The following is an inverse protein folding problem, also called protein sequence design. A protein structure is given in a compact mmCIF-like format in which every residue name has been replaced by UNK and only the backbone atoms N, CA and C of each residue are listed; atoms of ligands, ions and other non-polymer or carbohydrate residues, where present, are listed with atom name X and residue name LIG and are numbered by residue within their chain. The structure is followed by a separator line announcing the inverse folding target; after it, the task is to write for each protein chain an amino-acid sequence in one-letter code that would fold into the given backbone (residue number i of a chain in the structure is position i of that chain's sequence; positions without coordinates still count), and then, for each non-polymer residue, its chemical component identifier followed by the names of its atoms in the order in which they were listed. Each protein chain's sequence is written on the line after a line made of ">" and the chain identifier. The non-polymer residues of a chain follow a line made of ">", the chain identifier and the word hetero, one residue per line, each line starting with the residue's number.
data_IF_568779239643
#
_entry.id   IF_568779239643
#
_cell.length_a   1.000
_cell.length_b   1.000
_cell.length_c   1.000
_cell.angle_alpha   90.00
_cell.angle_beta   90.00
_cell.angle_gamma   90.00
#
_symmetry.space_group_name_H-M   'P 1'
#
loop_
_entity.id
_entity.type
_entity.pdbx_description
1 polymer ?
#
# COMPACT_ATOMS: atom_id res chain seq x y z
N UNK A 1 -24.73 -6.27 -3.89
CA UNK A 1 -24.32 -6.12 -5.43
C UNK A 1 -22.50 -5.25 -5.16
N UNK A 2 -21.74 -5.96 -5.72
CA UNK A 2 -20.56 -4.87 -5.49
C UNK A 2 -20.66 -3.48 -6.73
N UNK A 3 -19.94 -2.52 -6.19
CA UNK A 3 -19.24 -1.38 -7.07
C UNK A 3 -18.55 -0.69 -5.99
N UNK A 4 -17.19 -0.71 -5.37
CA UNK A 4 -16.33 -0.50 -5.48
C UNK A 4 -15.83 1.23 -5.64
N UNK A 5 -15.44 1.76 -4.83
CA UNK A 5 -15.10 3.15 -5.25
C UNK A 5 -13.66 3.39 -5.62
N UNK A 6 -14.20 4.28 -6.63
CA UNK A 6 -12.55 5.14 -6.95
C UNK A 6 -13.14 6.19 -8.31
N UNK A 7 -12.49 7.16 -8.37
CA UNK A 7 -13.03 7.88 -9.50
C UNK A 7 -13.65 9.34 -8.92
N UNK A 8 -13.27 10.51 -7.98
CA UNK A 8 -13.66 11.58 -8.66
C UNK A 8 -12.41 12.66 -8.70
N UNK A 9 -12.29 12.75 -10.10
CA UNK A 9 -11.25 13.79 -10.58
C UNK A 9 -12.04 14.56 -11.62
N UNK A 10 -12.29 16.05 -10.91
CA UNK A 10 -12.58 17.40 -11.90
C UNK A 10 -11.94 17.40 -13.18
N UNK A 11 -12.18 17.08 -13.90
CA UNK A 11 -12.00 18.47 -15.05
C UNK A 11 -12.33 18.97 -16.29
N UNK A 12 -12.95 20.10 -16.34
CA UNK A 12 -13.38 21.62 -16.72
C UNK A 12 -12.98 21.36 -18.22
N UNK A 13 -13.70 21.49 -19.00
CA UNK A 13 -13.03 21.59 -20.74
C UNK A 13 -14.22 22.08 -21.32
N UNK A 14 -14.39 23.40 -21.27
CA UNK A 14 -15.15 24.19 -21.88
C UNK A 14 -14.96 24.81 -23.72
N UNK A 15 -15.67 24.28 -24.79
CA UNK A 15 -16.33 25.06 -25.83
C UNK A 15 -15.70 24.48 -27.38
N UNK A 16 -16.21 24.12 -28.11
CA UNK A 16 -16.47 24.76 -29.04
C UNK A 16 -17.85 23.82 -30.69
N UNK A 17 -18.57 24.79 -31.01
CA UNK A 17 -19.08 24.10 -31.87
C UNK A 17 -19.01 24.09 -33.14
N UNK A 18 -19.52 23.90 -33.81
CA UNK A 18 -19.84 23.84 -35.55
C UNK A 18 -20.51 22.89 -36.26
N UNK A 19 -22.00 22.33 -36.70
CA UNK A 19 -22.29 21.62 -37.71
C UNK A 19 -21.54 21.66 -39.16
N UNK A 20 -21.62 20.95 -39.66
CA UNK A 20 -22.73 20.85 -40.97
C UNK A 20 -22.40 19.41 -42.20
N UNK A 21 -22.64 19.07 -42.54
CA UNK A 21 -23.61 18.10 -43.54
C UNK A 21 -23.01 18.79 -44.86
N UNK A 22 -22.38 17.97 -45.78
CA UNK A 22 -23.34 18.19 -47.33
C UNK A 22 -22.49 17.73 -48.61
N UNK A 23 -22.67 16.35 -49.00
CA UNK A 23 -22.83 16.83 -50.94
C UNK A 23 -21.38 16.27 -51.20
N UNK A 24 -21.63 15.26 -52.28
CA UNK A 24 -20.52 14.41 -53.44
C UNK A 24 -21.24 15.04 -54.80
N UNK A 25 -20.99 14.58 -56.10
CA UNK A 25 -19.65 15.28 -56.95
C UNK A 25 -20.20 15.52 -58.42
N UNK A 26 -19.72 15.51 -59.64
CA UNK A 26 -19.23 14.74 -60.41
C UNK A 26 -17.78 14.82 -61.06
N UNK A 27 -17.33 13.66 -61.83
CA UNK A 27 -16.58 13.25 -63.02
C UNK A 27 -15.45 13.80 -63.46
N UNK A 28 -14.49 12.77 -64.32
CA UNK A 28 -13.86 12.83 -65.54
C UNK A 28 -12.17 13.20 -65.59
N UNK A 29 -11.36 12.23 -65.85
CA UNK A 29 -9.99 11.79 -66.62
C UNK A 29 -9.04 13.16 -66.15
N UNK A 30 -7.61 12.90 -65.67
CA UNK A 30 -6.59 12.83 -67.08
C UNK A 30 -5.70 12.11 -66.18
N UNK A 31 -4.78 11.71 -66.93
CA UNK A 31 -3.83 10.39 -66.68
C UNK A 31 -2.11 11.42 -66.29
N UNK A 32 -1.74 10.59 -65.66
CA UNK A 32 -0.22 10.50 -65.68
C UNK A 32 -0.11 11.15 -64.34
N UNK A 33 1.09 11.07 -63.74
CA UNK A 33 2.14 11.09 -62.42
C UNK A 33 1.69 10.59 -61.25
N UNK A 34 0.89 9.60 -61.24
CA UNK A 34 1.31 8.95 -59.62
C UNK A 34 2.36 8.02 -59.48
N UNK A 35 3.40 8.02 -59.80
CA UNK A 35 4.39 6.74 -60.14
C UNK A 35 6.14 7.56 -59.50
N UNK A 36 5.81 8.49 -58.66
CA UNK A 36 7.21 9.36 -58.46
C UNK A 36 7.38 9.85 -57.16
N UNK A 37 6.29 9.10 -55.73
CA UNK A 37 6.38 9.19 -54.83
C UNK A 37 6.23 8.60 -53.68
N UNK A 38 6.40 6.95 -54.22
CA UNK A 38 6.39 5.77 -52.91
C UNK A 38 8.06 5.08 -52.60
N UNK A 39 8.99 6.26 -52.98
CA UNK A 39 10.37 5.87 -52.55
C UNK A 39 10.84 7.10 -51.74
N UNK A 40 10.13 7.69 -51.03
CA UNK A 40 10.76 9.17 -49.85
C UNK A 40 9.56 9.56 -48.88
N UNK A 41 8.79 8.32 -48.39
CA UNK A 41 8.08 8.81 -47.13
C UNK A 41 7.77 7.73 -45.91
N UNK A 42 8.86 7.07 -46.02
CA UNK A 42 9.44 5.67 -45.26
C UNK A 42 10.61 6.10 -44.43
N UNK A 43 10.53 7.46 -43.69
CA UNK A 43 11.27 7.85 -42.81
C UNK A 43 11.01 8.80 -42.10
N UNK A 44 11.25 8.63 -40.87
CA UNK A 44 10.24 9.99 -39.71
C UNK A 44 8.83 9.26 -38.99
N UNK A 45 8.64 7.90 -39.11
CA UNK A 45 7.80 6.92 -38.17
C UNK A 45 8.17 5.82 -37.57
N UNK A 46 9.22 5.68 -37.30
CA UNK A 46 10.10 4.86 -36.41
C UNK A 46 9.90 5.41 -34.92
N UNK A 47 8.82 5.58 -34.29
CA UNK A 47 8.77 5.52 -32.99
C UNK A 47 9.47 4.61 -32.46
N UNK A 48 10.67 3.86 -32.00
CA UNK A 48 11.35 3.39 -31.22
C UNK A 48 11.12 3.31 -29.56
N UNK A 49 10.03 2.48 -29.98
CA UNK A 49 9.58 1.92 -28.43
C UNK A 49 11.04 1.40 -27.70
N UNK A 50 11.89 2.18 -27.22
CA UNK A 50 13.13 2.23 -26.15
C UNK A 50 12.71 1.11 -25.13
N UNK A 51 13.68 0.19 -25.24
CA UNK A 51 13.28 -1.22 -24.26
C UNK A 51 13.12 -0.42 -22.94
N UNK A 52 12.26 -0.90 -21.67
CA UNK A 52 12.40 -0.38 -20.14
C UNK A 52 13.33 -0.85 -19.78
N UNK A 53 14.56 -0.51 -20.40
CA UNK A 53 16.15 -1.29 -20.00
C UNK A 53 16.88 0.41 -19.97
N UNK A 54 16.97 1.10 -19.82
CA UNK A 54 17.67 2.15 -19.61
C UNK A 54 17.37 3.54 -18.31
N UNK A 55 17.22 2.80 -17.07
CA UNK A 55 16.81 3.91 -15.91
C UNK A 55 17.91 3.53 -14.38
N UNK A 56 17.94 2.22 -14.79
CA UNK A 56 18.85 1.85 -13.61
C UNK A 56 20.70 1.13 -14.08
N UNK A 57 20.91 2.09 -13.84
CA UNK A 57 22.29 1.91 -13.62
C UNK A 57 22.80 1.49 -12.44
N UNK A 58 22.80 0.08 -12.23
CA UNK A 58 23.27 -0.72 -11.10
C UNK A 58 24.97 -0.41 -11.26
N UNK A 59 25.48 0.06 -10.36
CA UNK A 59 26.83 0.17 -9.78
C UNK A 59 27.13 -0.93 -9.01
N UNK A 60 26.79 -2.53 -9.10
CA UNK A 60 27.13 -3.54 -8.76
C UNK A 60 28.66 -3.24 -8.44
N UNK A 61 29.57 -2.27 -6.96
CA UNK A 61 30.23 -2.58 -6.33
C UNK A 61 30.16 -3.38 -5.55
N UNK A 62 30.66 -4.71 -5.63
CA UNK A 62 30.68 -5.67 -4.66
C UNK A 62 31.49 -5.36 -3.35
N UNK A 63 30.71 -4.51 -2.68
CA UNK A 63 31.23 -4.06 -0.88
C UNK A 63 30.95 -5.38 -0.21
N UNK A 64 31.78 -5.81 0.40
CA UNK A 64 31.40 -6.86 1.86
C UNK A 64 30.50 -7.00 2.34
N UNK A 65 29.49 -7.30 2.71
CA UNK A 65 28.78 -7.41 4.37
C UNK A 65 28.56 -6.77 4.99
N UNK A 66 28.62 -5.44 4.26
CA UNK A 66 27.36 -4.07 5.68
C UNK A 66 26.14 -5.00 5.13
N UNK A 67 25.27 -4.90 6.64
CA UNK A 67 24.28 -5.08 6.21
C UNK A 67 23.59 -4.26 5.78
N UNK A 68 22.87 -4.49 4.78
CA UNK A 68 21.78 -3.16 3.88
C UNK A 68 20.94 -2.75 4.38
N UNK A 69 21.32 -1.64 4.57
CA UNK A 69 20.46 -0.67 5.77
C UNK A 69 19.11 -0.37 5.13
N UNK A 70 18.10 -0.61 5.59
CA UNK A 70 16.69 -0.74 5.19
C UNK A 70 16.45 0.47 5.69
N UNK A 71 15.37 1.58 4.83
CA UNK A 71 15.14 3.03 5.12
C UNK A 71 13.50 3.40 4.86
N UNK A 72 12.61 3.51 5.91
CA UNK A 72 10.96 4.47 5.81
C UNK A 72 10.88 5.54 5.50
N UNK A 73 10.44 5.82 4.34
CA UNK A 73 10.29 7.32 4.29
C UNK A 73 8.73 7.36 4.56
N UNK A 74 8.41 7.71 5.44
CA UNK A 74 6.80 8.14 5.61
C UNK A 74 6.64 9.51 6.72
N UNK A 75 5.45 9.70 6.91
CA UNK A 75 5.09 10.44 8.20
C UNK A 75 5.69 10.15 9.78
N UNK A 76 5.49 10.79 10.64
CA UNK A 76 5.50 10.10 12.56
C UNK A 76 4.43 9.88 12.66
N UNK A 77 3.80 8.80 12.20
CA UNK A 77 2.57 8.12 12.75
C UNK A 77 2.52 6.96 12.29
N UNK A 78 1.29 6.49 12.36
CA UNK A 78 1.04 4.81 11.73
C UNK A 78 0.73 4.84 9.85
N UNK A 79 -0.43 5.34 9.81
CA UNK A 79 -0.66 5.49 8.13
C UNK A 79 -0.56 3.74 7.89
N UNK A 80 0.00 4.21 6.64
CA UNK A 80 0.01 3.04 5.40
C UNK A 80 1.32 2.54 5.58
N UNK A 81 2.10 2.49 6.33
CA UNK A 81 3.81 2.41 7.17
C UNK A 81 3.66 1.10 8.45
N UNK A 82 2.27 1.42 9.11
CA UNK A 82 2.73 0.64 10.22
C UNK A 82 2.98 -0.73 10.34
N UNK A 83 2.07 -1.36 8.95
CA UNK A 83 2.07 -2.79 9.04
C UNK A 83 3.86 -3.37 8.12
N UNK A 84 4.22 -2.09 7.88
CA UNK A 84 5.46 -2.59 7.32
C UNK A 84 6.57 -2.81 8.40
N UNK A 85 6.37 -2.00 9.60
CA UNK A 85 6.98 -1.57 10.66
C UNK A 85 7.14 -2.74 11.75
N UNK A 86 5.68 -3.24 11.68
CA UNK A 86 5.32 -4.17 12.51
C UNK A 86 5.94 -5.92 11.64
N UNK A 87 5.68 -6.10 10.33
CA UNK A 87 6.49 -6.98 9.55
C UNK A 87 8.07 -7.12 9.62
N UNK A 88 8.60 -6.24 9.86
CA UNK A 88 10.30 -5.70 9.55
C UNK A 88 10.84 -6.05 11.59
N UNK A 89 9.77 -5.59 12.09
CA UNK A 89 10.03 -5.79 13.75
C UNK A 89 9.34 -7.30 14.34
N UNK A 90 9.02 -7.77 13.42
CA UNK A 90 8.21 -9.06 13.80
C UNK A 90 9.11 -10.17 13.08
N UNK A 91 9.76 -9.84 12.30
CA UNK A 91 11.11 -10.51 11.36
C UNK A 91 12.84 -10.21 12.20
N UNK A 92 12.69 -9.53 13.03
CA UNK A 92 14.16 -9.00 14.01
C UNK A 92 14.43 -8.13 13.30
N UNK A 93 14.27 -7.63 12.46
CA UNK A 93 15.02 -6.84 11.26
C UNK A 93 14.77 -5.05 11.96
N UNK A 94 16.16 -4.39 12.49
CA UNK A 94 16.26 -3.11 12.44
C UNK A 94 16.20 -2.29 10.89
N UNK A 95 15.59 -1.34 11.50
CA UNK A 95 14.97 -0.52 9.98
C UNK A 95 15.37 1.37 10.42
N UNK A 96 15.57 1.91 9.94
CA UNK A 96 15.80 2.98 10.06
C UNK A 96 14.55 4.19 9.32
N UNK A 97 14.04 5.70 9.82
CA UNK A 97 13.14 6.03 9.14
C UNK A 97 13.41 7.52 8.87
N UNK A 98 12.71 7.87 7.90
CA UNK A 98 12.92 9.19 7.41
C UNK A 98 11.55 10.02 7.20
N UNK A 99 11.29 11.09 8.47
CA UNK A 99 10.31 11.16 8.36
C UNK A 99 10.06 12.50 7.59
N UNK A 100 8.40 12.47 6.99
CA UNK A 100 7.77 13.80 6.40
C UNK A 100 7.38 14.79 6.76
N UNK A 101 7.90 15.49 7.39
CA UNK A 101 7.65 16.36 8.45
C UNK A 101 6.74 18.26 7.82
N UNK A 102 7.60 17.76 6.71
CA UNK A 102 7.81 19.47 5.73
C UNK A 102 7.36 19.56 4.16
N UNK A 103 6.57 20.08 3.56
CA UNK A 103 6.22 20.04 2.16
C UNK A 103 7.54 19.91 1.51
N UNK A 104 8.53 20.17 1.72
CA UNK A 104 9.61 20.66 1.23
C UNK A 104 10.22 19.08 1.06
N UNK A 105 10.49 18.30 2.24
CA UNK A 105 10.63 16.72 1.68
C UNK A 105 10.08 15.76 1.24
N UNK A 106 9.23 15.84 0.69
CA UNK A 106 7.84 15.36 0.10
C UNK A 106 8.72 15.61 -1.71
N UNK A 107 8.37 17.23 -1.64
CA UNK A 107 8.79 17.59 -3.02
C UNK A 107 10.29 17.18 -3.23
N UNK A 108 11.04 17.05 -2.47
CA UNK A 108 12.62 16.56 -2.68
C UNK A 108 12.30 15.00 -3.55
N UNK A 109 11.93 14.20 -2.75
CA UNK A 109 11.69 12.48 -3.08
C UNK A 109 10.61 12.78 -4.56
N UNK A 110 10.21 13.32 -4.72
CA UNK A 110 9.17 13.86 -6.16
C UNK A 110 10.63 14.00 -6.92
N UNK A 111 11.30 15.39 -6.96
CA UNK A 111 12.31 15.40 -8.03
C UNK A 111 13.41 14.82 -7.78
N UNK A 112 13.81 14.11 -6.93
CA UNK A 112 14.66 13.31 -7.21
C UNK A 112 14.14 11.77 -7.74
N UNK A 113 12.78 11.83 -8.25
CA UNK A 113 12.33 10.38 -8.90
C UNK A 113 12.44 9.31 -8.14
N UNK A 114 12.21 9.20 -7.02
CA UNK A 114 12.38 8.36 -5.97
C UNK A 114 10.62 7.38 -5.34
N UNK A 115 9.85 7.96 -6.36
CA UNK A 115 8.14 7.53 -5.97
C UNK A 115 7.93 8.00 -7.64
N UNK A 116 7.93 6.10 -7.68
CA UNK A 116 7.20 5.91 -8.80
C UNK A 116 6.00 6.15 -9.70
N UNK A 117 5.05 6.59 -8.11
CA UNK A 117 3.79 6.92 -8.66
C UNK A 117 3.42 8.20 -7.80
N UNK A 118 4.24 8.84 -7.35
CA UNK A 118 4.20 10.06 -6.37
C UNK A 118 3.77 9.77 -5.16
N UNK A 119 3.97 8.92 -5.08
CA UNK A 119 3.36 8.02 -3.45
C UNK A 119 3.91 7.66 -2.46
N UNK A 120 4.00 7.79 -1.46
CA UNK A 120 4.77 7.43 0.19
C UNK A 120 3.92 6.46 0.41
N UNK A 121 3.65 4.86 1.18
CA UNK A 121 4.56 4.28 1.52
C UNK A 121 6.16 4.18 0.68
N UNK A 122 7.46 4.84 0.85
CA UNK A 122 8.58 4.26 0.12
C UNK A 122 9.56 3.29 1.06
N UNK A 123 10.03 2.53 0.77
CA UNK A 123 11.23 1.60 1.53
C UNK A 123 12.26 1.40 0.64
N UNK A 124 13.94 2.04 1.21
CA UNK A 124 14.92 1.74 0.68
C UNK A 124 15.55 -0.01 1.33
N UNK A 125 15.36 -0.93 0.29
CA UNK A 125 16.19 -2.01 0.62
C UNK A 125 16.69 -2.86 -0.36
N UNK A 126 18.35 -3.29 0.11
CA UNK A 126 18.71 -4.04 -1.15
C UNK A 126 19.08 -3.74 -2.83
N UNK A 127 18.89 -2.13 -2.50
CA UNK A 127 19.52 -1.45 -3.46
C UNK A 127 17.84 -0.77 -4.66
N UNK A 128 16.87 -1.07 -3.79
CA UNK A 128 15.32 -1.17 -4.31
C UNK A 128 15.10 -0.14 -3.88
N UNK A 129 14.47 0.76 -4.44
CA UNK A 129 13.17 1.93 -4.36
C UNK A 129 11.80 1.68 -4.27
N UNK A 130 11.00 0.96 -2.80
CA UNK A 130 10.29 0.19 -3.26
C UNK A 130 8.87 1.00 -2.47
N UNK A 131 8.10 1.32 -3.75
CA UNK A 131 6.80 1.97 -3.52
C UNK A 131 5.22 1.04 -3.61
N UNK A 132 3.76 1.16 -3.00
CA UNK A 132 3.24 0.45 -2.82
C UNK A 132 3.28 -0.40 -1.77
N UNK A 133 2.60 -0.12 -1.13
CA UNK A 133 2.59 -0.74 0.70
C UNK A 133 2.76 -2.40 0.31
N UNK A 134 1.38 -2.95 -0.13
CA UNK A 134 1.48 -4.43 -0.79
C UNK A 134 2.75 -4.87 -1.39
N UNK A 135 3.30 -4.21 -2.27
CA UNK A 135 4.36 -4.58 -2.89
C UNK A 135 5.61 -4.84 -1.97
N UNK A 136 6.10 -3.63 -1.26
CA UNK A 136 6.69 -4.11 -0.07
C UNK A 136 6.61 -5.00 0.79
N UNK A 137 5.62 -4.94 1.47
CA UNK A 137 4.88 -6.19 2.66
C UNK A 137 5.10 -7.36 2.14
N UNK A 138 4.58 -7.74 0.42
CA UNK A 138 5.45 -8.73 -0.58
C UNK A 138 7.26 -9.33 -0.78
N UNK A 139 7.70 -8.08 -0.95
CA UNK A 139 8.88 -8.66 -0.85
C UNK A 139 9.77 -8.82 0.64
N UNK A 140 9.76 -8.08 1.86
CA UNK A 140 9.64 -8.23 3.02
C UNK A 140 9.30 -9.64 3.54
N UNK A 141 8.11 -10.06 3.06
CA UNK A 141 7.66 -11.99 3.63
C UNK A 141 8.65 -12.46 2.91
N UNK A 142 8.62 -12.35 1.91
CA UNK A 142 9.37 -13.33 0.87
C UNK A 142 10.88 -13.61 1.44
N UNK A 143 11.53 -12.39 1.43
CA UNK A 143 12.67 -12.37 2.43
C UNK A 143 13.25 -13.08 3.11
N UNK A 144 11.94 -12.87 4.42
CA UNK A 144 12.29 -13.14 5.37
C UNK A 144 11.59 -14.78 5.78
N UNK A 145 11.03 -15.19 4.59
CA UNK A 145 10.43 -16.65 4.67
C UNK A 145 9.05 -16.68 5.36
N UNK A 146 8.02 -15.52 5.48
CA UNK A 146 6.97 -15.27 6.20
C UNK A 146 5.91 -15.06 5.11
N UNK A 147 6.44 -15.83 4.06
CA UNK A 147 5.19 -16.31 2.70
C UNK A 147 4.46 -17.54 2.58
N UNK A 148 4.69 -18.26 3.48
CA UNK A 148 4.33 -19.59 2.88
C UNK A 148 5.23 -20.82 2.32
N UNK A 149 5.46 -21.86 2.59
CA UNK A 149 6.34 -22.93 2.17
C UNK A 149 5.90 -23.22 0.81
N UNK A 150 4.42 -22.54 0.06
CA UNK A 150 4.24 -23.35 -1.35
C UNK A 150 3.10 -22.45 -1.78
N UNK A 151 2.58 -22.71 -2.67
CA UNK A 151 1.58 -21.47 -3.49
C UNK A 151 0.38 -21.49 -2.93
N UNK A 152 0.03 -23.00 -2.38
CA UNK A 152 -1.44 -22.74 -1.57
C UNK A 152 -1.44 -22.10 -0.25
N UNK A 153 -0.73 -22.48 0.29
CA UNK A 153 -0.03 -21.79 1.77
C UNK A 153 0.09 -19.85 1.33
N UNK A 154 0.85 -19.89 0.42
CA UNK A 154 0.74 -18.11 -0.15
C UNK A 154 -0.59 -17.80 -0.19
N UNK A 155 -1.48 -18.25 -1.00
CA UNK A 155 -2.37 -17.84 -1.26
C UNK A 155 -3.37 -17.34 -0.19
N UNK A 156 -3.22 -18.70 0.95
CA UNK A 156 -4.30 -18.44 1.78
C UNK A 156 -3.85 -17.31 3.13
N UNK A 157 -2.63 -16.70 3.15
CA UNK A 157 -1.66 -16.12 3.60
C UNK A 157 -2.11 -14.71 2.89
N UNK A 158 -2.24 -14.79 1.64
CA UNK A 158 -2.65 -13.49 0.68
C UNK A 158 -3.98 -13.05 1.07
N UNK A 159 -5.14 -13.88 1.27
CA UNK A 159 -6.39 -13.92 1.31
C UNK A 159 -6.41 -13.43 2.99
N UNK A 160 -5.80 -13.97 3.37
CA UNK A 160 -6.07 -13.45 4.86
C UNK A 160 -5.19 -11.91 5.38
N UNK A 161 -4.60 -11.77 4.82
CA UNK A 161 -3.85 -10.42 4.45
C UNK A 161 -4.53 -9.30 4.40
N UNK A 162 -5.47 -9.79 2.86
CA UNK A 162 -5.76 -8.48 2.42
C UNK A 162 -7.64 -8.24 3.22
N UNK A 163 -7.93 -9.33 3.54
CA UNK A 163 -9.37 -9.22 4.42
C UNK A 163 -8.93 -8.50 5.29
N UNK A 164 -8.01 -8.60 6.53
CA UNK A 164 -7.81 -7.64 7.04
C UNK A 164 -7.43 -5.82 6.93
N UNK A 165 -6.71 -5.79 5.39
CA UNK A 165 -6.10 -4.42 4.73
C UNK A 165 -7.45 -3.75 4.60
N UNK A 166 -9.01 -4.61 3.96
CA UNK A 166 -9.71 -4.12 4.00
C UNK A 166 -10.40 -3.72 5.71
N UNK A 167 -10.67 -4.40 6.56
CA UNK A 167 -10.57 -4.23 7.70
C UNK A 167 -10.11 -2.69 8.33
N UNK A 168 -8.94 -2.89 8.15
CA UNK A 168 -7.94 -1.87 8.62
C UNK A 168 -7.94 -0.67 7.71
N UNK A 169 -8.17 -0.55 6.43
CA UNK A 169 -8.29 0.59 5.47
C UNK A 169 -9.63 1.86 5.56
N UNK A 170 -10.75 1.02 6.53
CA UNK A 170 -11.63 1.97 6.89
C UNK A 170 -11.25 1.95 8.31
N UNK A 171 -10.59 1.53 9.38
CA UNK A 171 -10.07 2.41 10.52
C UNK A 171 -9.19 3.18 10.55
N UNK A 172 -8.11 3.12 9.05
CA UNK A 172 -6.95 4.21 8.58
C UNK A 172 -7.54 5.48 8.79
N UNK A 173 -8.98 5.87 7.95
CA UNK A 173 -9.39 6.70 7.46
C UNK A 173 -10.20 7.28 8.73
N UNK A 174 -10.27 7.09 9.91
CA UNK A 174 -11.27 7.98 10.61
C UNK A 174 -10.27 9.08 11.20
N UNK A 175 -8.86 9.06 11.48
CA UNK A 175 -8.43 10.56 11.86
C UNK A 175 -8.73 11.62 10.62
N UNK A 176 -9.02 11.77 9.76
CA UNK A 176 -9.31 12.15 8.83
C UNK A 176 -10.92 12.51 8.57
N UNK A 177 -12.01 11.99 9.38
CA UNK A 177 -13.28 12.26 9.39
C UNK A 177 -13.75 13.30 10.05
N UNK A 178 -15.03 14.06 8.98
CA UNK A 178 -16.05 14.93 10.89
C UNK A 178 -16.40 14.44 11.34
N UNK A 179 -16.56 14.75 12.51
CA UNK A 179 -16.82 14.08 14.14
C UNK A 179 -18.05 13.13 13.81
N UNK A 180 -19.04 14.30 13.58
CA UNK A 180 -20.72 13.16 12.76
C UNK A 180 -20.48 11.90 11.80
N UNK A 181 -19.36 12.20 10.95
CA UNK A 181 -19.49 11.48 10.27
C UNK A 181 -18.66 9.80 10.79
N UNK A 182 -17.60 10.38 11.25
CA UNK A 182 -16.53 9.54 12.72
C UNK A 182 -16.89 8.25 13.46
N UNK A 183 -18.20 8.94 14.01
CA UNK A 183 -19.01 8.11 14.85
C UNK A 183 -19.74 6.74 14.12
N UNK A 184 -20.38 7.21 13.17
CA UNK A 184 -21.01 6.41 12.47
C UNK A 184 -19.88 5.11 11.41
N UNK A 185 -18.75 6.03 11.64
CA UNK A 185 -17.86 5.04 10.97
C UNK A 185 -17.53 4.05 11.99
N UNK A 186 -17.17 4.18 12.84
CA UNK A 186 -16.86 3.39 14.03
C UNK A 186 -17.80 2.83 14.58
N UNK A 187 -18.90 2.82 14.53
CA UNK A 187 -20.30 1.19 14.17
C UNK A 187 -20.01 0.60 13.24
N UNK A 188 -20.25 1.10 11.57
CA UNK A 188 -19.60 0.64 10.90
C UNK A 188 -18.62 -0.72 11.14
N UNK A 189 -17.21 -0.31 11.51
CA UNK A 189 -16.05 -0.84 11.47
C UNK A 189 -16.25 -2.31 12.68
N UNK A 190 -16.98 -1.66 13.90
CA UNK A 190 -17.20 -2.96 14.98
C UNK A 190 -18.26 -3.58 14.05
N UNK A 191 -19.22 -3.43 13.69
CA UNK A 191 -20.36 -4.61 12.97
C UNK A 191 -19.44 -5.37 11.99
N UNK A 192 -18.62 -4.59 11.13
CA UNK A 192 -17.80 -5.98 10.43
C UNK A 192 -16.72 -6.70 10.76
N UNK A 193 -16.37 -6.25 11.59
CA UNK A 193 -15.27 -6.76 12.62
C UNK A 193 -15.75 -7.91 13.06
N UNK A 194 -16.63 -7.99 13.93
CA UNK A 194 -17.66 -9.01 14.69
C UNK A 194 -18.04 -9.65 14.18
N UNK A 195 -18.65 -9.92 12.92
CA UNK A 195 -20.03 -10.32 12.08
C UNK A 195 -19.30 -11.24 11.10
N UNK A 196 -18.45 -9.94 10.19
CA UNK A 196 -17.46 -10.89 8.94
C UNK A 196 -16.25 -10.95 8.95
N UNK A 197 -15.45 -10.51 9.60
CA UNK A 197 -14.17 -10.79 9.37
C UNK A 197 -13.65 -11.51 10.50
N UNK A 198 -13.71 -10.86 11.60
CA UNK A 198 -13.19 -12.24 13.00
C UNK A 198 -13.89 -13.43 13.18
N UNK A 199 -14.96 -13.70 12.51
CA UNK A 199 -15.45 -15.06 12.87
C UNK A 199 -14.62 -16.44 11.87
N UNK A 200 -14.06 -15.56 10.87
CA UNK A 200 -13.31 -16.22 9.80
C UNK A 200 -11.65 -16.70 10.40
N UNK A 201 -10.95 -15.80 11.19
CA UNK A 201 -9.71 -16.16 11.78
C UNK A 201 -10.14 -16.78 12.57
N UNK A 202 -11.03 -16.67 14.04
CA UNK A 202 -12.10 -16.94 14.92
C UNK A 202 -11.86 -18.58 14.52
N UNK A 203 -12.43 -19.31 13.18
CA UNK A 203 -12.21 -20.24 12.76
C UNK A 203 -11.22 -21.13 12.26
N UNK A 204 -10.25 -20.23 11.83
CA UNK A 204 -8.72 -20.49 11.08
C UNK A 204 -7.98 -21.57 12.17
N UNK A 205 -8.17 -20.19 13.55
CA UNK A 205 -7.02 -20.85 14.57
C UNK A 205 -8.29 -21.75 15.59
N UNK A 206 -8.68 -22.51 15.21
CA UNK A 206 -9.88 -23.56 16.13
C UNK A 206 -8.34 -24.73 15.77
N UNK A 207 -7.67 -24.84 17.34
CA UNK A 207 -6.54 -26.61 17.02
C UNK A 207 -5.61 -25.99 16.48
N UNK A 208 -5.43 -24.80 16.01
CA UNK A 208 -4.03 -24.05 15.39
C UNK A 208 -3.24 -22.80 16.00
N UNK A 209 -2.28 -22.95 15.71
CA UNK A 209 -0.82 -22.34 16.31
C UNK A 209 -1.05 -21.38 15.31
N UNK A 210 -1.14 -20.84 13.90
CA UNK A 210 -0.90 -19.97 13.34
C UNK A 210 -2.02 -20.10 12.09
N UNK A 211 -2.45 -19.02 11.71
CA UNK A 211 -3.09 -18.86 10.62
C UNK A 211 -3.19 -19.88 9.70
N UNK A 212 -1.91 -20.05 9.07
CA UNK A 212 -1.80 -20.92 7.91
C UNK A 212 -0.77 -22.21 8.17
N UNK A 213 -0.86 -23.64 8.06
CA UNK A 213 0.05 -24.47 8.05
C UNK A 213 0.63 -24.44 9.55
N UNK A 214 1.70 -24.85 9.61
CA UNK A 214 2.28 -24.59 11.08
C UNK A 214 3.54 -23.43 11.32
N UNK A 215 3.67 -22.88 10.74
CA UNK A 215 4.33 -21.94 10.96
C UNK A 215 4.24 -20.68 10.65
N UNK A 216 5.00 -19.51 11.53
CA UNK A 216 4.54 -18.24 11.52
C UNK A 216 4.82 -17.80 10.14
N UNK A 217 3.61 -16.52 10.22
CA UNK A 217 3.37 -15.62 8.41
C UNK A 217 3.36 -14.57 8.78
N UNK A 218 3.57 -13.99 7.55
CA UNK A 218 2.83 -12.16 7.62
C UNK A 218 1.39 -12.15 8.17
N UNK A 219 0.29 -12.86 8.20
CA UNK A 219 -0.97 -13.39 7.83
C UNK A 219 -0.90 -12.86 9.53
N UNK A 220 -0.26 -13.73 10.49
CA UNK A 220 -0.10 -13.59 11.66
C UNK A 220 0.43 -12.11 12.23
N UNK A 221 1.30 -11.49 11.39
CA UNK A 221 1.58 -10.52 12.39
C UNK A 221 0.64 -9.13 11.81
N UNK A 222 0.26 -9.17 10.43
CA UNK A 222 -1.22 -8.27 10.30
C UNK A 222 -2.74 -8.73 11.61
N UNK A 223 -2.78 -10.07 11.61
CA UNK A 223 -4.24 -10.52 12.84
C UNK A 223 -3.77 -9.43 13.94
N UNK A 224 -2.56 -9.91 14.03
CA UNK A 224 -1.99 -9.14 15.55
C UNK A 224 -1.77 -7.76 15.31
N UNK A 225 -1.38 -7.13 14.77
CA UNK A 225 -1.30 -5.77 14.52
C UNK A 225 -2.86 -5.18 14.55
N UNK A 226 -4.10 -5.57 13.93
CA UNK A 226 -5.66 -5.40 13.64
C UNK A 226 -6.00 -5.55 14.63
N UNK A 227 -5.66 -6.88 15.83
CA UNK A 227 -6.33 -6.98 16.86
C UNK A 227 -6.11 -6.13 18.25
N UNK A 228 -5.08 -5.24 18.17
CA UNK A 228 -4.68 -4.49 18.78
C UNK A 228 -4.75 -3.33 18.93
N UNK A 229 -5.43 -2.57 17.17
CA UNK A 229 -5.70 -1.86 16.49
C UNK A 229 -7.13 -1.42 17.03
N UNK A 230 -7.99 -2.81 17.23
CA UNK A 230 -9.48 -2.67 17.26
C UNK A 230 -10.01 -3.03 18.77
N UNK A 231 -9.06 -3.70 19.36
CA UNK A 231 -8.94 -2.84 20.68
C UNK A 231 -8.70 -1.72 21.87
N UNK A 232 -8.39 -0.76 20.65
CA UNK A 232 -7.85 0.43 20.79
C UNK A 232 -9.46 1.64 21.31
N UNK A 233 -9.95 0.87 20.11
CA UNK A 233 -11.71 1.40 19.59
C UNK A 233 -12.29 0.79 20.64
N UNK A 234 -12.64 -0.50 20.88
CA UNK A 234 -13.27 -1.67 21.43
C UNK A 234 -12.92 -2.23 22.29
N UNK A 235 -12.48 -1.76 23.37
CA UNK A 235 -11.57 -2.73 24.44
C UNK A 235 -12.15 -4.03 24.57
N UNK A 236 -13.39 -4.74 24.70
CA UNK A 236 -13.96 -6.13 24.62
C UNK A 236 -13.96 -6.35 23.16
N UNK A 237 -13.85 -6.25 22.05
CA UNK A 237 -14.15 -6.72 21.03
C UNK A 237 -13.83 -7.93 20.73
N UNK A 238 -12.99 -8.71 21.33
CA UNK A 238 -12.17 -10.14 21.36
C UNK A 238 -13.34 -10.80 22.50
N UNK A 239 -14.08 -10.40 22.93
CA UNK A 239 -14.84 -10.81 24.32
C UNK A 239 -15.01 -12.42 24.15
N UNK A 240 -16.29 -12.37 22.89
CA UNK A 240 -16.88 -13.63 22.09
C UNK A 240 -16.03 -14.17 21.19
N UNK A 241 -14.52 -13.91 21.38
CA UNK A 241 -13.87 -14.60 20.06
C UNK A 241 -12.28 -15.52 20.48
N UNK A 242 -12.68 -16.48 21.45
CA UNK A 242 -11.60 -16.90 22.86
C UNK A 242 -10.10 -17.25 21.87
N UNK A 243 -10.63 -17.75 20.81
CA UNK A 243 -9.52 -18.56 19.67
C UNK A 243 -8.34 -16.89 19.20
N UNK A 244 -8.74 -15.92 19.12
CA UNK A 244 -8.20 -14.81 18.54
C UNK A 244 -7.80 -14.27 20.24
N UNK A 245 -8.08 -13.95 21.23
CA UNK A 245 -7.89 -13.63 22.55
C UNK A 245 -6.59 -14.56 22.76
N UNK A 246 -6.72 -16.10 22.37
CA UNK A 246 -5.66 -16.60 22.71
C UNK A 246 -4.55 -16.74 21.96
N UNK A 247 -4.65 -16.68 20.40
CA UNK A 247 -3.58 -16.11 19.41
C UNK A 247 -2.89 -14.89 19.61
N UNK A 248 -3.70 -13.70 20.31
CA UNK A 248 -3.56 -12.58 20.54
C UNK A 248 -2.33 -12.79 21.60
N UNK A 249 -2.48 -13.30 22.85
CA UNK A 249 -2.02 -13.71 24.00
C UNK A 249 -0.35 -14.26 23.58
N UNK A 250 -0.63 -15.57 22.40
CA UNK A 250 0.37 -16.02 21.79
C UNK A 250 1.73 -15.09 21.02
N UNK A 251 0.93 -14.55 20.68
CA UNK A 251 1.57 -13.91 19.52
C UNK A 251 2.45 -12.14 20.23
N UNK A 252 2.02 -11.96 21.58
CA UNK A 252 2.54 -11.19 22.45
C UNK A 252 3.77 -11.43 23.29
N UNK A 253 3.87 -13.09 23.23
CA UNK A 253 5.13 -13.63 24.09
C UNK A 253 5.88 -14.04 23.23
N UNK A 254 5.82 -13.82 21.52
CA UNK A 254 7.20 -13.68 20.70
C UNK A 254 8.00 -12.96 21.35
N UNK A 255 9.30 -12.51 21.38
CA UNK A 255 10.71 -11.82 21.42
C UNK A 255 10.40 -10.72 20.82
N UNK A 256 10.51 -11.06 19.43
CA UNK A 256 10.09 -10.02 18.26
C UNK A 256 9.11 -9.01 18.37
N UNK A 257 7.78 -9.28 19.04
CA UNK A 257 6.68 -9.09 18.56
C UNK A 257 6.68 -8.24 20.44
N UNK A 258 7.03 -9.39 21.49
CA UNK A 258 7.14 -8.34 22.34
C UNK A 258 8.47 -7.30 23.04
N UNK A 259 9.38 -7.22 22.16
CA UNK A 259 10.42 -6.29 21.67
C UNK A 259 9.19 -5.11 20.85
N UNK A 260 8.93 -5.45 20.49
CA UNK A 260 7.90 -4.02 19.48
C UNK A 260 6.49 -3.56 20.27
N UNK A 261 6.58 -4.33 21.11
CA UNK A 261 5.24 -3.24 22.01
C UNK A 261 5.74 -2.53 23.03
N UNK A 262 7.01 -2.94 23.47
CA UNK A 262 7.99 -2.08 24.62
C UNK A 262 7.48 -0.48 24.17
N UNK A 263 7.67 0.17 25.32
CA UNK A 263 8.26 1.41 25.40
C UNK A 263 9.32 1.89 24.51
N UNK A 264 9.62 3.17 23.64
CA UNK A 264 11.03 3.23 22.57
C UNK A 264 10.98 2.49 21.57
N UNK A 265 10.23 1.32 21.40
CA UNK A 265 10.18 0.83 19.97
C UNK A 265 9.87 1.71 18.59
N UNK A 266 9.79 1.46 17.43
CA UNK A 266 9.21 2.06 16.69
C UNK A 266 7.45 2.08 15.90
N UNK A 267 6.87 0.93 16.83
CA UNK A 267 5.78 1.29 16.68
C UNK A 267 5.12 2.42 16.98
N UNK A 268 4.24 3.11 16.34
CA UNK A 268 3.69 4.41 16.41
C UNK A 268 2.11 4.73 16.77
N UNK A 269 1.81 5.84 18.25
CA UNK A 269 0.79 5.80 18.47
C UNK A 269 -0.27 5.67 17.91
N UNK A 270 -1.56 5.99 18.30
CA UNK A 270 -2.63 6.56 17.44
C UNK A 270 -2.53 7.91 17.31
N UNK A 271 -2.69 7.76 15.86
CA UNK A 271 -2.77 9.13 14.88
C UNK A 271 -3.76 10.27 16.42
N UNK A 272 -2.69 11.35 16.37
CA UNK A 272 -3.42 12.66 16.78
C UNK A 272 -3.73 13.94 15.35
N UNK A 273 -3.91 14.99 16.41
CA UNK A 273 -4.80 16.12 15.33
C UNK A 273 -3.08 16.52 14.72
N UNK A 274 -2.30 16.16 15.39
CA UNK A 274 -0.24 16.58 14.71
C UNK A 274 -0.35 16.01 13.43
N UNK A 275 -0.63 14.76 13.32
CA UNK A 275 -0.48 13.51 12.57
C UNK A 275 -1.43 14.10 11.83
N UNK A 276 -2.53 14.56 11.75
CA UNK A 276 -3.20 14.76 10.49
C UNK A 276 -3.14 16.16 9.83
N UNK A 277 -2.35 17.08 10.59
CA UNK A 277 -2.25 18.71 10.25
C UNK A 277 -0.66 18.27 9.40
N UNK A 278 -0.02 17.44 9.77
CA UNK A 278 1.40 17.62 8.85
C UNK A 278 1.38 16.37 7.90
N UNK A 279 0.26 15.65 7.78
CA UNK A 279 0.03 15.34 6.57
C UNK A 279 -0.71 15.48 5.41
N UNK A 280 -2.01 16.16 5.77
CA UNK A 280 -2.66 17.26 5.23
C UNK A 280 -1.78 18.21 4.58
N UNK A 281 -1.09 18.93 4.95
CA UNK A 281 0.27 20.28 4.72
C UNK A 281 1.35 19.40 3.51
N UNK A 282 1.84 18.56 4.02
CA UNK A 282 2.86 17.83 3.54
C UNK A 282 2.35 16.90 2.24
N UNK A 283 0.84 16.75 1.84
CA UNK A 283 0.49 16.44 0.88
C UNK A 283 -0.35 17.72 0.35
N UNK A 284 -0.37 18.57 0.65
CA UNK A 284 -1.32 19.78 0.19
C UNK A 284 -2.85 19.53 0.08
N UNK A 285 -3.26 18.24 0.42
CA UNK A 285 -4.74 18.13 0.81
C UNK A 285 -5.53 19.21 1.37
N UNK A 286 -6.90 19.31 0.73
CA UNK A 286 -7.78 20.34 0.89
C UNK A 286 -9.34 19.34 1.79
N UNK A 287 -9.45 19.23 2.66
CA UNK A 287 -10.65 18.30 3.20
C UNK A 287 -11.70 19.55 2.51
N UNK A 288 -13.05 18.99 2.02
CA UNK A 288 -14.10 19.89 1.44
C UNK A 288 -14.66 20.31 2.56
#
# INVERSE_FOLDING_TARGET
>A
MLVAGEHVLFHRARGFGRDTHGASPPTVLRHSLVKRKFFRLKLQRERTFAPVRTLYNLNLRQSGKMSEKIVLYYFDGRGKMESIRWLLAAAGVQFEEVLLTKREQYVKLLNDQALMFEQVPLVEMDGLQLVQSKAIMNYIAEKYKLSGKDLKERAMIDMYTEGLNDLMEMRMILPFKKPDEKQAHIGVIQGKATSRYFPVYEKALNNSQYLVGNQFSRADVHLMEATLMLEELFPTILSTFPNLKAFQGKMRSLPTISKFLQPGSQRKPQPDDVYVKTVMEVLNIQIP
#
